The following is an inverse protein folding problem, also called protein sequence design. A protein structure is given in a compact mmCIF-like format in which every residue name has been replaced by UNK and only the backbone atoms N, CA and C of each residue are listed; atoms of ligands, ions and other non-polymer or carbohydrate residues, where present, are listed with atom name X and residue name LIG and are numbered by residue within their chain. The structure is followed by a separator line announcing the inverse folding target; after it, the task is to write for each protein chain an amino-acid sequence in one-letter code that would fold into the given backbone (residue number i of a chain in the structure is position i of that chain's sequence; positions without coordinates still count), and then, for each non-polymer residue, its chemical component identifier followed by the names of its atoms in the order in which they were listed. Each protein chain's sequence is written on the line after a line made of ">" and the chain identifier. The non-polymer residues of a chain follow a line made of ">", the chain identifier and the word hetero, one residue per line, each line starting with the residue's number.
data_IF_508859351339
#
_entry.id   IF_508859351339
#
_cell.length_a   1.000
_cell.length_b   1.000
_cell.length_c   1.000
_cell.angle_alpha   90.00
_cell.angle_beta   90.00
_cell.angle_gamma   90.00
#
_symmetry.space_group_name_H-M   'P 1'
#
loop_
_entity.id
_entity.type
_entity.pdbx_description
1 polymer ?
#
# COMPACT_ATOMS: atom_id res chain seq x y z
N UNK A 1 -4.35 -10.49 2.88
CA UNK A 1 -4.07 -10.89 2.06
C UNK A 1 -4.52 -9.97 0.80
N UNK A 2 -3.50 -9.23 -0.21
CA UNK A 2 -3.88 -8.24 -0.79
C UNK A 2 -4.41 -8.91 -2.17
N UNK A 3 -5.01 -8.50 -2.66
CA UNK A 3 -5.85 -8.40 -4.03
C UNK A 3 -5.00 -8.71 -5.39
N UNK A 4 -5.11 -10.17 -6.00
CA UNK A 4 -4.17 -9.86 -7.02
C UNK A 4 -4.52 -8.79 -7.90
N UNK A 5 -5.88 -8.61 -8.36
CA UNK A 5 -6.60 -7.70 -8.97
C UNK A 5 -6.23 -6.56 -8.68
N UNK A 6 -5.76 -5.97 -7.42
CA UNK A 6 -5.49 -4.61 -6.97
C UNK A 6 -3.91 -4.34 -7.98
N UNK A 7 -2.92 -5.54 -8.61
CA UNK A 7 -2.08 -5.12 -9.23
C UNK A 7 -2.49 -5.08 -10.59
N UNK A 8 -3.71 -5.22 -11.11
CA UNK A 8 -4.10 -4.64 -12.72
C UNK A 8 -3.84 -3.20 -12.62
N UNK A 9 -3.19 -3.08 -13.95
CA UNK A 9 -2.96 -1.35 -14.51
C UNK A 9 -4.37 -0.38 -14.11
N UNK A 10 -5.67 -1.41 -14.49
CA UNK A 10 -7.31 -0.93 -14.26
C UNK A 10 -7.60 -0.54 -13.12
N UNK A 11 -7.11 -1.66 -12.20
CA UNK A 11 -7.46 -1.30 -10.78
C UNK A 11 -7.23 0.35 -10.52
N UNK A 12 -5.50 0.04 -10.59
CA UNK A 12 -4.96 1.02 -10.06
C UNK A 12 -5.34 2.32 -10.73
N UNK A 13 -5.57 2.57 -12.39
CA UNK A 13 -6.34 3.76 -12.73
C UNK A 13 -7.10 4.10 -12.38
N UNK A 14 -8.21 3.16 -11.79
CA UNK A 14 -9.76 3.20 -11.14
C UNK A 14 -9.67 3.94 -9.64
N UNK A 15 -8.85 3.42 -8.98
CA UNK A 15 -8.43 3.73 -7.58
C UNK A 15 -7.83 5.42 -7.75
N UNK A 16 -6.49 5.93 -8.56
CA UNK A 16 -6.13 7.18 -9.04
C UNK A 16 -7.50 8.02 -9.21
N UNK A 17 -8.25 7.68 -9.87
CA UNK A 17 -9.55 8.33 -10.70
C UNK A 17 -10.53 8.66 -9.49
N UNK A 18 -10.50 7.75 -8.61
CA UNK A 18 -11.92 7.99 -7.48
C UNK A 18 -10.97 8.86 -6.27
N UNK A 19 -9.76 8.43 -5.91
CA UNK A 19 -9.12 9.42 -5.21
C UNK A 19 -8.67 10.78 -5.23
N UNK A 20 -9.19 11.66 -5.91
CA UNK A 20 -8.69 12.83 -6.11
C UNK A 20 -7.56 13.08 -7.33
N UNK A 21 -7.90 12.09 -8.22
CA UNK A 21 -6.64 12.12 -8.98
C UNK A 21 -4.88 11.40 -8.86
N UNK A 22 -4.73 10.87 -7.61
CA UNK A 22 -4.01 10.69 -7.28
C UNK A 22 -3.13 9.89 -8.20
N UNK A 23 -1.58 10.37 -8.24
CA UNK A 23 -0.61 9.62 -9.21
C UNK A 23 -0.45 8.16 -9.48
N UNK A 24 -0.93 7.00 -10.33
CA UNK A 24 -1.21 6.10 -10.83
C UNK A 24 0.13 5.20 -10.45
N UNK A 25 1.47 5.85 -10.24
CA UNK A 25 2.74 5.35 -9.87
C UNK A 25 2.58 5.19 -8.59
N UNK A 26 2.50 6.49 -7.75
CA UNK A 26 2.15 6.23 -6.46
C UNK A 26 1.07 5.30 -5.75
N UNK A 27 0.24 5.03 -6.18
CA UNK A 27 -0.99 3.87 -5.84
C UNK A 27 -0.30 2.71 -6.59
N UNK A 28 0.02 2.55 -7.05
CA UNK A 28 0.96 1.04 -7.09
C UNK A 28 1.83 1.10 -6.60
N UNK A 29 2.72 1.62 -6.19
CA UNK A 29 4.14 1.97 -4.68
C UNK A 29 3.63 1.37 -3.56
N UNK A 30 2.15 1.90 -3.60
CA UNK A 30 1.83 1.96 -1.78
C UNK A 30 1.42 0.21 -1.95
N UNK A 31 0.70 0.12 -3.00
CA UNK A 31 -0.17 -1.69 -3.08
C UNK A 31 1.23 -2.55 -2.82
N UNK A 32 2.33 -2.23 -3.63
CA UNK A 32 3.72 -3.03 -3.67
C UNK A 32 4.13 -3.34 -2.29
N UNK A 33 4.49 -2.14 -1.60
CA UNK A 33 4.75 -1.74 -0.08
C UNK A 33 4.21 -2.84 0.77
N UNK A 34 2.86 -3.06 0.65
CA UNK A 34 1.43 -3.38 1.48
C UNK A 34 1.60 -4.65 1.27
N UNK A 35 1.81 -5.57 0.13
CA UNK A 35 2.51 -7.12 -0.68
C UNK A 35 3.71 -7.41 -0.09
N UNK A 36 4.45 -6.30 -0.04
CA UNK A 36 6.01 -6.66 0.69
C UNK A 36 5.91 -7.10 2.13
N UNK A 37 4.96 -6.05 3.00
CA UNK A 37 5.11 -6.48 4.18
C UNK A 37 4.26 -7.45 4.85
N UNK A 38 2.86 -7.97 3.38
CA UNK A 38 1.96 -9.37 3.92
C UNK A 38 3.30 -10.87 3.38
N UNK A 39 3.92 -10.49 2.64
CA UNK A 39 4.83 -11.53 2.22
C UNK A 39 6.23 -11.75 3.65
N UNK A 40 7.18 -10.44 4.33
CA UNK A 40 7.34 -10.82 5.23
C UNK A 40 6.37 -11.16 6.56
N UNK A 41 5.32 -10.64 6.97
CA UNK A 41 4.79 -11.18 8.09
C UNK A 41 4.48 -12.98 7.85
N UNK A 42 4.11 -13.29 6.47
CA UNK A 42 3.73 -14.69 6.43
C UNK A 42 5.12 -15.58 6.00
N UNK A 43 6.35 -14.94 5.97
CA UNK A 43 7.41 -15.38 6.26
C UNK A 43 8.09 -15.27 7.57
N UNK A 44 7.03 -15.17 8.72
CA UNK A 44 7.54 -15.24 9.78
C UNK A 44 8.72 -14.66 10.66
N UNK A 45 8.42 -13.90 10.25
CA UNK A 45 10.12 -12.67 10.58
C UNK A 45 9.82 -11.79 11.24
N UNK A 46 10.50 -11.72 12.42
CA UNK A 46 10.78 -10.99 13.92
C UNK A 46 11.17 -9.49 13.52
N UNK A 47 10.05 -8.89 13.57
CA UNK A 47 10.56 -7.15 13.02
C UNK A 47 9.22 -6.62 13.08
N UNK A 48 9.36 -5.02 13.60
CA UNK A 48 8.71 -4.23 14.09
C UNK A 48 8.27 -3.20 12.93
N UNK A 49 7.03 -2.92 11.98
CA UNK A 49 6.93 -2.34 11.66
C UNK A 49 5.99 -0.63 11.89
N UNK A 50 6.69 -0.14 11.62
CA UNK A 50 6.92 1.62 11.54
C UNK A 50 6.93 2.21 10.53
N UNK A 51 6.62 3.95 11.18
CA UNK A 51 6.54 5.03 10.15
C UNK A 51 5.44 5.53 9.50
N UNK A 52 5.81 5.97 8.52
CA UNK A 52 4.83 6.51 7.53
C UNK A 52 3.34 5.26 7.45
N UNK A 53 3.94 4.35 6.54
CA UNK A 53 2.69 3.73 6.39
C UNK A 53 2.43 2.81 6.79
N UNK A 54 2.98 2.09 8.46
CA UNK A 54 2.07 2.06 9.68
C UNK A 54 1.14 2.76 10.17
N UNK A 55 1.69 3.68 9.99
CA UNK A 55 0.62 5.30 10.70
C UNK A 55 -0.70 5.33 9.59
N UNK A 56 -0.51 5.04 7.91
CA UNK A 56 -1.97 4.78 7.33
C UNK A 56 -2.55 3.82 7.86
N UNK A 57 -2.02 2.51 7.79
CA UNK A 57 -2.84 1.72 8.27
C UNK A 57 -3.40 1.67 9.87
N UNK A 58 -2.72 1.94 10.84
CA UNK A 58 -3.85 2.25 12.17
C UNK A 58 -5.17 3.36 11.81
N UNK A 59 -4.69 4.53 11.24
CA UNK A 59 -5.59 5.53 11.01
C UNK A 59 -6.62 4.99 9.98
N UNK A 60 -6.78 4.06 9.18
CA UNK A 60 -8.00 3.64 8.39
C UNK A 60 -7.62 4.58 7.37
N UNK A 61 -7.22 5.57 7.45
CA UNK A 61 -7.40 6.92 6.01
C UNK A 61 -6.31 7.15 5.83
N UNK A 62 -6.14 7.48 4.56
CA UNK A 62 -4.97 8.58 4.19
C UNK A 62 -5.10 10.20 3.97
N UNK A 63 -4.57 10.86 4.69
CA UNK A 63 -3.92 12.16 4.12
C UNK A 63 -3.09 12.43 3.16
N UNK A 64 -1.92 11.58 3.23
CA UNK A 64 -0.61 11.27 2.45
C UNK A 64 -0.46 9.45 1.87
N UNK A 65 -0.11 9.72 0.60
CA UNK A 65 1.03 8.28 0.70
C UNK A 65 1.80 8.40 0.61
N UNK A 66 1.93 6.73 1.65
CA UNK A 66 3.71 6.86 2.06
C UNK A 66 4.03 5.21 1.03
N UNK A 67 4.87 5.31 0.82
CA UNK A 67 5.38 4.09 -0.47
C UNK A 67 6.59 3.21 -0.20
N UNK A 68 7.08 4.06 1.41
CA UNK A 68 8.55 3.09 2.24
C UNK A 68 8.15 1.97 2.77
N UNK A 69 8.86 0.85 3.01
CA UNK A 69 8.49 -0.20 4.29
C UNK A 69 9.57 0.41 5.28
N UNK A 70 9.37 0.73 6.67
CA UNK A 70 10.12 0.66 7.47
C UNK A 70 10.36 -0.06 9.06
#
# INVERSE_FOLDING_TARGET
>A
MISNQSLSPEWIKQVSKNNGKADPGLVEKVIRALLLLEGLVESKLDFVFKGGTALMLLLGSTKRLSIDIE
#
